data_IF_918799999899
#
_entry.id   IF_918799999899
#
_cell.length_a   1.000
_cell.length_b   1.000
_cell.length_c   1.000
_cell.angle_alpha   90.00
_cell.angle_beta   90.00
_cell.angle_gamma   90.00
#
_symmetry.space_group_name_H-M   'P 1'
#
loop_
_entity.id
_entity.type
_entity.pdbx_description
1 polymer ?
#
# COMPACT_ATOMS: atom_id res chain seq x y z
N UNK A 1 8.55 0.53 20.31
CA UNK A 1 9.01 2.10 18.71
C UNK A 1 10.49 2.30 18.59
N UNK A 2 10.75 2.20 17.21
CA UNK A 2 12.17 2.53 16.95
C UNK A 2 12.73 3.87 17.39
N UNK A 3 13.38 4.03 18.22
CA UNK A 3 14.43 5.36 18.59
C UNK A 3 15.07 5.61 17.28
N UNK A 4 15.46 7.18 17.33
CA UNK A 4 16.42 7.60 16.26
C UNK A 4 17.49 7.19 16.92
N UNK A 5 18.20 6.87 15.54
CA UNK A 5 20.12 6.41 15.33
C UNK A 5 20.28 7.14 14.22
N UNK A 6 22.11 6.75 14.28
CA UNK A 6 22.40 7.20 12.94
C UNK A 6 21.59 6.84 11.57
N UNK A 7 21.24 5.92 11.38
CA UNK A 7 20.85 6.32 9.63
C UNK A 7 19.89 7.07 9.81
N UNK A 8 19.54 7.98 10.46
CA UNK A 8 18.15 8.83 10.02
C UNK A 8 18.91 10.58 10.24
N UNK A 9 20.50 10.65 10.07
CA UNK A 9 21.15 11.42 10.49
C UNK A 9 20.93 12.70 8.81
N UNK A 10 20.24 13.25 8.59
CA UNK A 10 19.72 14.06 7.73
C UNK A 10 20.68 14.33 6.51
N UNK A 11 22.23 14.72 7.40
CA UNK A 11 23.24 14.98 6.75
C UNK A 11 24.21 13.82 5.59
N UNK A 12 23.52 12.41 5.95
CA UNK A 12 24.11 11.38 5.46
C UNK A 12 23.82 11.28 4.08
N UNK A 13 24.91 11.44 3.02
CA UNK A 13 24.80 10.95 1.85
C UNK A 13 25.20 9.72 1.01
N UNK A 14 24.55 9.28 0.23
CA UNK A 14 25.19 7.83 -0.58
C UNK A 14 25.99 8.12 -1.62
N UNK A 15 26.46 7.30 -1.85
CA UNK A 15 27.63 7.09 -3.16
C UNK A 15 26.63 6.94 -4.56
N UNK A 16 25.30 6.61 -4.33
CA UNK A 16 24.66 6.72 -5.58
C UNK A 16 23.85 8.06 -5.62
N UNK A 17 24.23 8.79 -6.88
CA UNK A 17 23.82 10.16 -6.87
C UNK A 17 22.68 10.58 -7.00
N UNK A 18 21.70 9.99 -6.87
CA UNK A 18 20.18 9.93 -7.69
C UNK A 18 19.42 9.86 -5.99
N UNK A 19 19.60 9.14 -5.13
CA UNK A 19 19.40 9.21 -3.79
C UNK A 19 19.61 10.64 -2.93
N UNK A 20 20.69 11.30 -3.53
CA UNK A 20 20.97 12.43 -2.67
C UNK A 20 20.00 14.01 -3.32
N UNK A 21 19.37 13.57 -4.17
CA UNK A 21 18.45 14.70 -4.70
C UNK A 21 17.65 15.10 -3.32
N UNK A 22 17.08 16.38 -3.01
CA UNK A 22 15.99 17.06 -2.31
C UNK A 22 14.77 16.19 -2.96
N UNK A 23 13.99 16.26 -3.79
CA UNK A 23 12.60 15.49 -4.07
C UNK A 23 12.95 13.70 -4.32
N UNK A 24 13.91 13.26 -3.90
CA UNK A 24 14.17 11.17 -4.02
C UNK A 24 13.10 10.82 -2.69
N UNK A 25 12.33 9.53 -3.26
CA UNK A 25 11.89 9.30 -2.28
C UNK A 25 12.23 8.11 -1.61
N UNK A 26 13.88 8.12 -2.49
CA UNK A 26 14.87 6.63 -1.67
C UNK A 26 15.87 7.26 -1.22
N UNK A 27 15.95 7.86 -0.52
CA UNK A 27 17.47 8.57 0.12
C UNK A 27 17.69 7.98 1.33
N UNK A 28 19.21 7.50 1.46
CA UNK A 28 19.64 6.57 2.15
C UNK A 28 19.60 6.61 3.25
N UNK A 29 18.50 7.28 3.79
CA UNK A 29 17.44 7.46 5.29
C UNK A 29 16.30 6.16 5.23
N UNK A 30 15.85 6.23 3.92
CA UNK A 30 14.65 5.23 3.87
C UNK A 30 14.83 3.98 3.42
N UNK A 31 15.62 2.92 2.62
CA UNK A 31 16.08 2.24 2.43
C UNK A 31 14.98 0.93 2.33
N UNK A 32 13.79 1.20 1.75
CA UNK A 32 12.82 0.35 1.70
C UNK A 32 13.06 -0.83 1.08
N UNK A 33 12.41 -1.69 0.94
CA UNK A 33 12.36 -3.51 0.40
C UNK A 33 11.22 -3.56 -0.09
N UNK A 34 11.49 -4.44 -1.46
CA UNK A 34 10.49 -5.02 -1.91
C UNK A 34 11.36 -6.28 -3.28
N UNK A 35 10.34 -7.00 -4.06
CA UNK A 35 10.73 -7.67 -4.46
C UNK A 35 10.68 -7.65 -5.73
N UNK A 36 11.97 -7.94 -6.79
CA UNK A 36 12.29 -7.94 -8.40
C UNK A 36 12.63 -8.76 -8.38
N UNK A 37 12.91 -8.53 -10.51
CA UNK A 37 13.78 -9.25 -11.27
C UNK A 37 14.31 -8.69 -12.04
N UNK A 38 15.39 -8.67 -12.82
CA UNK A 38 15.86 -8.20 -14.00
C UNK A 38 14.88 -8.36 -15.23
N UNK A 39 14.12 -7.59 -15.90
CA UNK A 39 13.15 -7.81 -17.05
C UNK A 39 14.36 -8.20 -17.88
N UNK A 40 13.61 -9.60 -18.76
CA UNK A 40 14.21 -9.86 -20.12
C UNK A 40 14.35 -9.20 -20.72
N UNK A 41 15.52 -8.87 -21.06
CA UNK A 41 15.75 -8.07 -22.41
C UNK A 41 15.04 -8.12 -23.51
N UNK A 42 14.15 -7.25 -24.18
CA UNK A 42 13.50 -6.60 -24.87
C UNK A 42 14.45 -6.60 -26.26
N UNK A 43 15.28 -8.03 -27.05
CA UNK A 43 15.77 -8.44 -27.85
C UNK A 43 15.03 -9.31 -28.84
N UNK A 44 13.85 -8.78 -29.58
CA UNK A 44 13.50 -9.21 -30.64
C UNK A 44 11.49 -8.52 -30.91
N UNK A 45 11.65 -7.66 -31.68
CA UNK A 45 10.60 -7.36 -32.31
C UNK A 45 9.36 -8.83 -32.30
N UNK A 46 8.49 -8.89 -31.54
CA UNK A 46 7.16 -9.46 -31.94
C UNK A 46 5.75 -8.53 -32.71
N UNK A 47 5.99 -8.63 -33.65
CA UNK A 47 4.61 -8.00 -34.11
C UNK A 47 3.91 -9.28 -33.96
N UNK A 48 2.47 -8.74 -33.73
CA UNK A 48 1.55 -9.15 -33.93
C UNK A 48 1.18 -10.05 -33.02
N UNK A 49 0.19 -9.99 -32.39
CA UNK A 49 -1.10 -11.55 -31.81
C UNK A 49 -1.40 -11.91 -30.40
N UNK A 50 -2.82 -11.53 -30.56
CA UNK A 50 -4.41 -11.56 -29.45
C UNK A 50 -3.48 -11.79 -28.31
N UNK A 51 -3.85 -11.20 -27.15
CA UNK A 51 -4.22 -11.82 -25.78
C UNK A 51 -5.09 -13.08 -25.19
N UNK A 52 -4.16 -13.90 -25.55
CA UNK A 52 -4.83 -15.26 -24.89
C UNK A 52 -4.94 -15.16 -23.35
N UNK A 53 -5.69 -14.69 -22.54
CA UNK A 53 -6.23 -15.46 -21.13
C UNK A 53 -6.43 -16.84 -20.80
N UNK A 54 -5.02 -17.05 -20.20
CA UNK A 54 -5.13 -18.64 -20.21
C UNK A 54 -4.17 -19.15 -18.78
N UNK A 55 -4.47 -19.39 -18.17
CA UNK A 55 -4.11 -19.76 -16.98
C UNK A 55 -2.93 -21.33 -16.87
N UNK A 56 -1.82 -20.81 -17.15
CA UNK A 56 -0.66 -21.49 -17.20
C UNK A 56 -0.45 -21.95 -15.85
N UNK A 57 -0.67 -23.62 -15.77
CA UNK A 57 -0.48 -24.54 -14.75
C UNK A 57 1.06 -25.43 -16.01
N UNK A 58 2.19 -24.97 -14.88
CA UNK A 58 3.37 -25.69 -15.37
C UNK A 58 4.00 -26.11 -17.32
N UNK A 59 4.44 -25.49 -17.90
CA UNK A 59 5.49 -25.48 -18.73
C UNK A 59 7.07 -24.78 -18.62
N UNK A 60 7.78 -25.50 -18.80
CA UNK A 60 9.30 -24.85 -18.81
C UNK A 60 9.46 -23.90 -19.83
N UNK A 61 9.52 -22.45 -19.31
CA UNK A 61 9.90 -21.78 -20.71
C UNK A 61 11.07 -21.15 -19.91
N UNK A 62 12.33 -20.94 -20.63
CA UNK A 62 13.83 -20.92 -20.30
C UNK A 62 13.76 -20.38 -19.36
N UNK A 63 14.57 -20.83 -18.39
CA UNK A 63 15.01 -19.73 -17.37
C UNK A 63 15.32 -18.43 -16.76
N UNK A 64 14.08 -17.52 -16.66
CA UNK A 64 14.24 -16.53 -16.70
C UNK A 64 14.79 -16.17 -15.40
N UNK A 65 15.24 -15.04 -14.61
CA UNK A 65 15.85 -14.54 -13.63
C UNK A 65 15.14 -14.41 -12.27
N UNK A 66 15.17 -15.39 -11.37
CA UNK A 66 14.25 -15.55 -10.36
C UNK A 66 14.22 -14.54 -9.72
N UNK A 67 12.50 -13.69 -8.59
CA UNK A 67 12.59 -12.90 -8.18
C UNK A 67 13.47 -13.16 -6.90
N UNK A 68 13.81 -12.01 -6.09
CA UNK A 68 14.75 -12.11 -4.98
C UNK A 68 14.32 -10.86 -3.92
N UNK A 69 14.86 -10.35 -2.74
CA UNK A 69 14.75 -9.24 -1.91
C UNK A 69 15.50 -8.09 -2.65
N UNK A 70 15.17 -6.75 -2.81
CA UNK A 70 16.34 -5.41 -2.55
C UNK A 70 16.12 -4.27 -2.37
N UNK A 71 16.33 -3.30 -2.32
CA UNK A 71 16.03 -2.52 -1.50
C UNK A 71 16.40 -1.21 -2.32
N UNK A 72 15.43 -0.27 -2.26
CA UNK A 72 15.62 1.02 -2.84
C UNK A 72 16.57 1.83 -2.66
N UNK A 73 17.18 2.24 -3.50
CA UNK A 73 18.15 3.77 -3.14
C UNK A 73 18.77 4.76 -4.11
N UNK A 74 17.58 6.29 -4.71
CA UNK A 74 17.79 6.93 -5.45
C UNK A 74 16.92 5.83 -6.36
N UNK A 75 17.11 6.30 -7.89
CA UNK A 75 16.87 5.50 -9.00
C UNK A 75 17.47 4.02 -9.26
N UNK A 76 18.09 2.92 -8.20
CA UNK A 76 18.41 2.02 -8.22
C UNK A 76 18.14 1.05 -7.05
N UNK A 77 18.30 -0.15 -7.63
CA UNK A 77 18.07 -1.21 -6.25
C UNK A 77 19.04 -1.94 -6.06
N UNK A 78 19.98 -2.11 -4.92
CA UNK A 78 20.98 -2.96 -3.85
C UNK A 78 19.98 -4.56 -4.04
N UNK A 79 21.00 -4.88 -4.59
CA UNK A 79 20.25 -6.46 -5.06
C UNK A 79 20.74 -7.27 -3.50
N UNK A 80 19.63 -7.69 -2.65
CA UNK A 80 20.29 -8.03 -0.79
C UNK A 80 21.04 -9.84 -1.88
N UNK A 81 20.24 -10.07 -2.54
CA UNK A 81 21.44 -11.43 -3.24
C UNK A 81 22.49 -11.71 -3.65
N UNK A 82 23.39 -10.43 -4.12
CA UNK A 82 24.81 -9.99 -4.63
C UNK A 82 25.45 -11.02 -3.92
N UNK A 83 26.62 -11.80 -4.53
CA UNK A 83 27.72 -12.33 -3.73
C UNK A 83 28.82 -11.09 -3.59
N UNK A 84 28.54 -10.13 -3.59
CA UNK A 84 29.61 -8.73 -3.94
C UNK A 84 29.04 -8.31 -2.05
N UNK A 85 27.56 -8.04 -1.66
CA UNK A 85 26.77 -7.76 -0.59
C UNK A 85 27.33 -8.48 0.44
N UNK A 86 27.11 -9.89 0.23
CA UNK A 86 27.50 -11.01 1.10
C UNK A 86 28.57 -11.21 1.95
N UNK A 87 29.65 -11.18 0.91
CA UNK A 87 31.23 -11.09 1.26
C UNK A 87 31.57 -10.30 2.29
N UNK A 88 30.46 -9.14 2.84
CA UNK A 88 31.11 -7.98 3.70
C UNK A 88 30.02 -8.05 4.72
N UNK A 89 29.21 -9.18 4.87
CA UNK A 89 28.35 -9.28 5.79
C UNK A 89 28.64 -10.13 6.74
N UNK A 90 28.02 -9.95 8.11
CA UNK A 90 28.72 -10.87 9.33
C UNK A 90 27.39 -11.24 10.23
N UNK A 91 27.53 -12.46 10.98
CA UNK A 91 26.69 -12.48 11.90
C UNK A 91 25.21 -12.34 11.58
N UNK A 92 24.42 -11.76 12.47
CA UNK A 92 22.58 -11.76 12.28
C UNK A 92 22.28 -11.04 10.62
N UNK A 93 23.65 -10.18 10.11
CA UNK A 93 22.99 -9.53 8.86
C UNK A 93 23.27 -10.86 7.61
N UNK A 94 24.80 -11.28 7.69
CA UNK A 94 24.58 -12.95 6.78
C UNK A 94 23.37 -13.42 6.98
N UNK A 95 22.60 -14.04 7.79
CA UNK A 95 21.44 -15.08 8.15
C UNK A 95 20.24 -13.92 7.73
N UNK A 96 20.03 -12.94 7.70
CA UNK A 96 19.44 -11.97 7.01
C UNK A 96 19.16 -11.62 5.44
N UNK A 97 20.81 -12.09 4.64
CA UNK A 97 20.63 -11.43 3.14
C UNK A 97 21.05 -12.95 2.92
N UNK A 98 20.94 -13.94 3.42
CA UNK A 98 20.59 -15.69 3.07
C UNK A 98 19.10 -15.66 2.81
N UNK A 99 18.23 -15.11 3.51
CA UNK A 99 16.50 -15.19 3.28
C UNK A 99 16.35 -14.38 2.48
N UNK A 100 16.58 -13.24 2.49
CA UNK A 100 16.32 -12.27 1.30
C UNK A 100 17.11 -12.56 0.22
N UNK A 101 17.79 -13.59 -0.29
CA UNK A 101 17.39 -14.24 -1.52
C UNK A 101 16.52 -15.19 -1.87
N UNK A 102 15.29 -15.08 -1.44
CA UNK A 102 14.20 -15.98 -1.38
C UNK A 102 12.96 -15.05 -2.31
N UNK A 103 12.52 -15.42 -2.96
CA UNK A 103 11.26 -15.14 -4.02
C UNK A 103 10.31 -14.15 -3.46
N UNK A 104 10.33 -14.37 -1.99
CA UNK A 104 9.58 -13.17 -1.01
C UNK A 104 10.31 -13.22 0.32
N UNK A 105 9.89 -12.15 1.13
CA UNK A 105 10.44 -11.40 2.01
C UNK A 105 9.90 -12.45 3.54
N UNK A 106 9.05 -13.13 3.25
CA UNK A 106 8.04 -13.92 4.78
C UNK A 106 9.49 -13.94 5.73
N UNK A 107 10.19 -15.20 4.96
CA UNK A 107 11.67 -15.47 5.95
C UNK A 107 12.30 -14.28 6.82
N UNK A 108 12.31 -13.49 5.69
CA UNK A 108 12.88 -12.51 6.54
C UNK A 108 12.47 -11.69 7.41
N UNK A 109 11.11 -11.28 7.34
CA UNK A 109 10.19 -10.62 8.41
C UNK A 109 10.32 -11.49 9.67
N UNK A 110 10.12 -12.70 9.04
CA UNK A 110 10.18 -13.58 10.73
C UNK A 110 11.59 -13.28 11.55
N UNK A 111 12.53 -12.88 10.84
CA UNK A 111 13.66 -12.73 11.50
C UNK A 111 13.31 -11.37 13.07
N UNK A 112 12.35 -10.58 13.01
CA UNK A 112 11.97 -10.02 13.69
C UNK A 112 12.68 -8.35 13.64
N UNK A 113 12.34 -7.82 14.47
CA UNK A 113 13.39 -5.81 14.84
C UNK A 113 15.08 -6.08 14.56
N UNK A 114 15.15 -6.94 16.02
CA UNK A 114 16.69 -6.74 15.68
C UNK A 114 17.84 -7.29 14.37
N UNK A 115 17.14 -8.38 13.66
CA UNK A 115 17.98 -8.71 12.32
C UNK A 115 17.10 -7.38 11.42
N UNK A 116 16.00 -7.04 11.48
CA UNK A 116 15.68 -5.71 10.30
C UNK A 116 16.75 -4.39 10.46
N UNK A 117 17.02 -3.98 11.81
CA UNK A 117 17.88 -2.97 12.66
C UNK A 117 19.19 -3.36 11.73
N UNK A 118 19.84 -4.33 12.05
CA UNK A 118 20.90 -4.40 11.65
C UNK A 118 21.38 -4.67 10.34
N UNK A 119 20.69 -5.28 9.76
CA UNK A 119 20.34 -5.00 8.15
C UNK A 119 20.30 -4.00 7.75
N UNK A 120 19.50 -2.86 7.98
CA UNK A 120 19.36 -1.32 7.90
C UNK A 120 20.90 -0.78 7.98
N UNK A 121 21.13 -1.19 9.21
CA UNK A 121 21.94 -0.24 9.52
C UNK A 121 23.25 -0.74 8.77
N UNK A 122 23.66 -1.79 8.66
CA UNK A 122 24.85 -2.70 7.52
C UNK A 122 24.62 -1.52 6.35
N UNK A 123 23.33 -1.50 5.71
CA UNK A 123 23.11 -1.10 4.36
C UNK A 123 23.29 0.28 4.55
N UNK A 124 22.96 0.97 5.36
CA UNK A 124 23.26 2.46 5.75
C UNK A 124 24.50 3.17 5.30
N UNK A 125 25.64 2.05 5.98
CA UNK A 125 26.90 1.88 6.42
C UNK A 125 27.84 1.63 5.06
N UNK A 126 27.39 0.87 3.98
CA UNK A 126 27.68 0.40 2.68
C UNK A 126 27.97 1.53 1.65
N UNK A 127 26.41 1.75 1.88
CA UNK A 127 25.62 2.75 0.63
C UNK A 127 26.04 4.36 1.05
N UNK A 128 26.65 4.45 2.18
CA UNK A 128 27.39 6.00 2.54
C UNK A 128 28.20 6.55 1.17
N UNK A 129 28.32 7.48 1.42
CA UNK A 129 29.59 8.45 0.50
C UNK A 129 30.67 8.56 1.35
N UNK A 130 31.54 7.75 0.33
CA UNK A 130 33.05 7.63 1.05
C UNK A 130 33.06 5.65 1.02
N UNK A 131 32.27 5.34 1.59
CA UNK A 131 32.70 4.21 1.58
C UNK A 131 33.38 3.38 0.63
N UNK A 132 34.42 2.39 0.83
CA UNK A 132 35.43 1.96 0.30
C UNK A 132 34.60 0.78 -0.83
N UNK A 133 33.38 0.39 -0.06
CA UNK A 133 32.80 -0.67 -0.83
C UNK A 133 31.96 -0.42 -2.28
N UNK A 134 32.46 0.94 -2.11
CA UNK A 134 31.11 1.55 -3.51
C UNK A 134 31.61 1.21 -4.70
N UNK A 135 33.00 0.74 -5.31
CA UNK A 135 33.42 0.72 -6.19
C UNK A 135 32.83 -0.87 -6.49
N UNK A 136 32.84 -1.63 -6.03
CA UNK A 136 32.56 -3.03 -5.42
C UNK A 136 31.06 -3.42 -6.02
N UNK A 137 30.32 -2.69 -5.21
CA UNK A 137 29.05 -3.01 -4.53
C UNK A 137 27.87 -2.40 -6.09
N UNK A 138 28.91 -1.06 -7.30
CA UNK A 138 28.01 -1.14 -8.53
C UNK A 138 27.57 -2.28 -8.76
N UNK A 139 28.28 -3.56 -9.16
CA UNK A 139 28.04 -5.16 -9.64
C UNK A 139 26.29 -4.76 -9.48
N UNK A 140 26.23 -4.86 -8.23
CA UNK A 140 25.40 -5.32 -6.91
C UNK A 140 23.78 -4.75 -6.82
N UNK A 141 23.66 -3.10 -8.04
CA UNK A 141 22.94 -2.20 -8.28
C UNK A 141 22.06 -2.96 -9.77
N UNK A 142 20.86 -2.54 -9.75
CA UNK A 142 20.17 -2.94 -11.31
C UNK A 142 19.07 -1.39 -11.10
N UNK A 143 19.04 -0.54 -12.10
CA UNK A 143 18.20 0.57 -12.40
C UNK A 143 16.66 0.19 -12.51
N UNK A 144 16.04 0.72 -11.48
CA UNK A 144 14.65 -0.07 -11.04
C UNK A 144 13.78 0.07 -12.35
N UNK A 145 13.95 0.92 -13.78
CA UNK A 145 13.27 0.98 -14.74
C UNK A 145 13.92 -0.06 -15.28
N UNK A 146 15.18 -0.98 -15.08
CA UNK A 146 15.05 -2.24 -15.72
C UNK A 146 14.46 -3.47 -14.80
N UNK A 147 13.77 -3.22 -13.97
CA UNK A 147 13.45 -4.42 -12.88
C UNK A 147 11.86 -4.26 -13.02
N UNK A 148 11.63 -5.66 -12.99
CA UNK A 148 9.80 -6.11 -12.94
C UNK A 148 9.73 -6.51 -11.54
N UNK A 149 8.72 -6.21 -10.74
CA UNK A 149 8.25 -6.16 -9.64
C UNK A 149 7.42 -7.47 -8.91
N UNK A 150 7.47 -7.67 -8.16
CA UNK A 150 6.46 -8.89 -7.57
C UNK A 150 5.98 -8.16 -6.26
N UNK A 151 4.79 -8.48 -5.50
CA UNK A 151 4.28 -8.55 -4.11
C UNK A 151 5.62 -9.06 -2.94
N UNK A 152 5.79 -8.01 -2.36
CA UNK A 152 7.18 -8.34 -1.27
C UNK A 152 6.71 -9.47 -0.54
N UNK A 153 5.43 -10.13 -0.52
CA UNK A 153 5.79 -11.38 0.78
C UNK A 153 4.39 -12.91 0.07
N UNK A 154 4.44 -13.58 0.09
CA UNK A 154 3.27 -14.31 -0.05
C UNK A 154 2.04 -13.34 0.97
N UNK A 155 1.21 -13.41 0.83
CA UNK A 155 0.63 -12.77 1.72
C UNK A 155 -0.59 -14.22 1.91
N UNK A 156 -0.86 -14.44 3.15
CA UNK A 156 -1.62 -15.37 3.67
C UNK A 156 -2.99 -14.63 3.97
N UNK A 157 -2.98 -13.70 5.04
CA UNK A 157 -4.71 -12.85 4.75
C UNK A 157 -4.31 -12.08 4.65
N UNK A 158 -5.20 -10.91 4.49
CA UNK A 158 -5.45 -9.60 4.43
C UNK A 158 -6.60 -8.76 5.08
N UNK A 159 -6.35 -8.28 6.09
CA UNK A 159 -7.56 -7.83 6.52
C UNK A 159 -7.80 -6.18 6.36
N UNK A 160 -9.05 -5.55 6.04
CA UNK A 160 -8.88 -4.16 5.34
C UNK A 160 -9.83 -3.85 6.69
N UNK A 161 -9.57 -2.76 7.22
CA UNK A 161 -10.01 -1.49 8.42
C UNK A 161 -10.59 -0.66 7.94
N UNK A 162 -11.14 0.48 8.82
CA UNK A 162 -12.10 1.08 8.26
C UNK A 162 -11.37 2.44 9.56
N UNK A 163 -9.71 3.05 9.74
CA UNK A 163 -9.35 3.69 10.43
C UNK A 163 -10.08 5.53 10.47
N UNK A 164 -10.25 5.38 9.19
CA UNK A 164 -10.61 7.17 8.66
C UNK A 164 -11.72 7.74 9.77
N UNK A 165 -12.19 8.18 10.30
CA UNK A 165 -13.21 9.06 10.84
C UNK A 165 -13.85 10.09 9.49
N UNK A 166 -12.69 10.60 9.01
CA UNK A 166 -13.48 11.18 8.52
C UNK A 166 -14.27 10.98 6.74
N UNK A 167 -13.53 9.20 6.36
CA UNK A 167 -14.28 8.94 5.32
C UNK A 167 -15.70 8.10 5.86
N UNK A 168 -15.40 7.27 7.03
CA UNK A 168 -16.02 6.53 7.79
C UNK A 168 -17.58 7.75 7.90
N UNK A 169 -17.58 9.21 8.33
CA UNK A 169 -18.53 9.96 8.39
C UNK A 169 -19.15 10.39 7.01
N UNK A 170 -18.32 10.80 5.71
CA UNK A 170 -18.72 11.13 4.80
C UNK A 170 -19.31 10.01 3.83
N UNK A 171 -18.90 9.09 3.79
CA UNK A 171 -19.89 7.76 3.77
C UNK A 171 -21.22 7.49 4.36
N UNK A 172 -20.87 7.86 5.34
CA UNK A 172 -22.51 7.83 6.90
C UNK A 172 -23.19 8.40 6.49
N UNK A 173 -22.70 10.24 6.06
CA UNK A 173 -23.85 10.80 5.59
C UNK A 173 -24.60 10.50 3.99
N UNK A 174 -23.75 9.73 3.50
CA UNK A 174 -24.34 9.47 2.16
C UNK A 174 -25.54 8.42 2.33
N UNK A 175 -25.68 7.76 3.66
CA UNK A 175 -26.60 6.35 3.44
C UNK A 175 -27.23 6.49 5.04
N UNK A 176 -27.06 7.29 5.67
CA UNK A 176 -27.64 7.48 7.03
C UNK A 176 -27.39 8.89 7.23
N UNK A 177 -27.67 9.75 7.17
CA UNK A 177 -27.56 11.78 7.35
C UNK A 177 -27.52 11.73 8.97
N UNK A 178 -29.17 11.44 9.23
CA UNK A 178 -29.14 11.58 10.25
C UNK A 178 -28.53 10.57 11.75
N UNK A 179 -27.69 10.31 11.67
CA UNK A 179 -26.85 9.02 11.95
C UNK A 179 -25.24 8.51 11.49
N UNK A 180 -24.54 9.69 10.20
CA UNK A 180 -23.18 9.00 9.87
C UNK A 180 -22.68 8.01 10.55
N UNK A 181 -22.45 8.09 11.77
CA UNK A 181 -21.37 6.68 12.36
C UNK A 181 -22.23 6.17 12.83
N UNK A 182 -21.67 4.67 13.19
CA UNK A 182 -22.41 3.51 14.09
C UNK A 182 -21.81 3.94 15.39
N UNK A 183 -22.73 3.15 16.27
CA UNK A 183 -22.65 3.90 17.77
C UNK A 183 -21.16 2.96 18.49
N UNK A 184 -20.80 1.64 17.49
CA UNK A 184 -19.23 0.94 18.00
C UNK A 184 -18.13 1.62 17.24
N UNK A 185 -18.94 2.81 16.18
CA UNK A 185 -16.91 3.50 15.44
C UNK A 185 -15.75 3.77 16.39
N UNK A 186 -16.66 4.11 17.34
CA UNK A 186 -15.50 5.25 18.20
C UNK A 186 -14.68 4.25 19.29
N UNK A 187 -15.16 2.77 19.48
CA UNK A 187 -14.95 2.02 20.45
C UNK A 187 -13.94 0.53 19.83
N UNK A 188 -14.44 0.75 18.64
CA UNK A 188 -13.41 -0.61 17.83
C UNK A 188 -12.99 0.00 16.51
N UNK A 189 -12.08 -0.71 16.25
CA UNK A 189 -11.18 -1.07 14.71
C UNK A 189 -11.62 -1.65 13.88
N UNK A 190 -13.13 -1.05 13.28
CA UNK A 190 -13.66 -1.77 12.56
C UNK A 190 -13.16 -2.69 11.55
N UNK A 191 -12.83 -3.72 10.77
CA UNK A 191 -12.09 -4.55 9.80
C UNK A 191 -12.98 -5.63 9.35
N UNK A 192 -12.68 -6.13 7.84
CA UNK A 192 -13.10 -7.78 7.09
C UNK A 192 -12.09 -8.18 6.46
N UNK A 193 -12.38 -9.30 6.42
CA UNK A 193 -11.58 -10.00 5.14
C UNK A 193 -11.58 -9.68 4.10
N UNK A 194 -10.54 -9.55 3.46
CA UNK A 194 -10.36 -9.55 2.47
C UNK A 194 -9.63 -10.45 1.45
N UNK A 195 -9.74 -10.08 0.06
CA UNK A 195 -8.94 -11.19 -0.51
C UNK A 195 -7.48 -10.72 -1.07
N UNK A 196 -6.73 -12.03 -0.32
CA UNK A 196 -5.05 -11.99 -0.47
C UNK A 196 -4.85 -12.42 -2.22
N UNK A 197 -5.25 -13.04 -2.43
CA UNK A 197 -4.91 -13.46 -3.96
C UNK A 197 -5.25 -12.70 -5.60
N UNK A 198 -6.22 -11.41 -5.13
CA UNK A 198 -6.42 -10.43 -5.79
C UNK A 198 -5.15 -9.03 -5.89
N UNK A 199 -4.46 -8.96 -4.51
CA UNK A 199 -3.38 -8.11 -4.26
C UNK A 199 -2.37 -7.96 -5.45
N UNK A 200 -1.94 -7.01 -6.31
CA UNK A 200 -0.77 -6.86 -7.37
C UNK A 200 -0.25 -5.84 -6.87
N UNK A 201 1.01 -5.64 -7.50
CA UNK A 201 2.21 -4.45 -7.78
C UNK A 201 1.53 -3.23 -8.46
N UNK A 202 2.09 -1.97 -8.00
CA UNK A 202 1.51 -0.99 -9.05
C UNK A 202 2.36 -1.37 -10.88
N UNK A 203 1.33 -0.74 -11.11
CA UNK A 203 1.40 -1.23 -13.00
C UNK A 203 0.43 -2.02 -13.51
N UNK A 204 -0.94 -2.73 -12.27
CA UNK A 204 -1.56 -3.07 -12.29
C UNK A 204 -2.70 -2.94 -13.55
N UNK A 205 -3.31 -3.47 -14.98
CA UNK A 205 -3.94 -3.52 -15.29
C UNK A 205 -5.42 -4.39 -15.06
N UNK A 206 -6.35 -3.96 -14.81
CA UNK A 206 -7.46 -5.00 -14.50
C UNK A 206 -8.55 -4.43 -14.93
N UNK A 207 -9.42 -5.87 -15.10
CA UNK A 207 -10.56 -5.41 -15.74
C UNK A 207 -11.65 -5.25 -15.32
N UNK A 208 -12.94 -3.93 -15.87
CA UNK A 208 -14.39 -3.50 -14.66
C UNK A 208 -14.42 -5.16 -14.50
N UNK A 209 -14.89 -5.14 -12.96
CA UNK A 209 -15.50 -5.98 -12.62
C UNK A 209 -17.12 -6.32 -12.73
N UNK A 210 -17.83 -7.74 -13.44
CA UNK A 210 -18.77 -7.79 -13.46
C UNK A 210 -19.89 -8.37 -12.00
N UNK A 211 -21.03 -7.56 -11.69
CA UNK A 211 -21.48 -8.64 -10.72
C UNK A 211 -23.24 -7.60 -10.66
N UNK A 212 -23.37 -8.51 -9.34
CA UNK A 212 -25.09 -7.99 -9.37
C UNK A 212 -25.47 -6.52 -9.12
N UNK A 213 -26.43 -5.62 -9.52
CA UNK A 213 -26.65 -4.66 -9.47
C UNK A 213 -28.17 -4.19 -9.52
N UNK A 214 -28.47 -3.30 -8.45
CA UNK A 214 -29.67 -3.18 -8.03
C UNK A 214 -29.74 -1.67 -7.95
N UNK A 215 -30.10 -1.26 -9.51
CA UNK A 215 -30.55 0.33 -9.61
C UNK A 215 -31.50 1.05 -9.23
N UNK A 216 -32.15 2.23 -8.24
CA UNK A 216 -33.24 2.81 -8.04
C UNK A 216 -33.88 2.41 -9.17
N UNK A 217 -35.31 2.02 -8.34
CA UNK A 217 -36.48 2.46 -10.03
C UNK A 217 -36.49 0.87 -10.38
N UNK A 218 -35.79 0.11 -10.73
CA UNK A 218 -35.00 -1.02 -11.08
C UNK A 218 -36.33 -2.25 -9.86
N UNK A 219 -37.14 -3.26 -10.97
CA UNK A 219 -38.07 -4.51 -10.49
C UNK A 219 -37.45 -5.51 -9.48
N UNK A 220 -36.18 -5.62 -10.11
CA UNK A 220 -35.28 -6.96 -9.81
C UNK A 220 -33.68 -6.68 -10.10
N UNK A 221 -32.40 -7.43 -9.26
CA UNK A 221 -31.21 -7.32 -9.94
C UNK A 221 -31.13 -7.91 -11.27
N UNK A 222 -29.78 -7.39 -11.54
CA UNK A 222 -29.55 -8.26 -12.58
C UNK A 222 -27.78 -8.00 -13.12
N UNK A 223 -27.37 -8.90 -14.00
CA UNK A 223 -25.83 -9.06 -13.87
C UNK A 223 -25.31 -8.02 -15.26
N UNK A 224 -24.46 -7.08 -14.59
CA UNK A 224 -24.15 -6.05 -15.54
C UNK A 224 -22.30 -5.44 -15.46
N UNK A 225 -21.64 -4.94 -15.92
CA UNK A 225 -20.00 -4.16 -15.16
C UNK A 225 -20.72 -3.40 -14.26
N UNK A 226 -19.70 -2.82 -13.65
CA UNK A 226 -19.64 -1.71 -12.77
C UNK A 226 -19.98 -0.40 -12.89
N UNK A 227 -20.74 0.20 -12.93
CA UNK A 227 -21.09 1.70 -13.14
C UNK A 227 -20.44 2.83 -12.52
N UNK A 228 -20.02 2.04 -11.17
CA UNK A 228 -19.58 2.95 -10.19
C UNK A 228 -18.46 2.93 -9.35
N UNK A 229 -17.48 2.12 -10.44
CA UNK A 229 -15.97 1.64 -10.55
C UNK A 229 -15.49 2.96 -9.21
N UNK A 230 -15.00 2.83 -8.26
CA UNK A 230 -13.87 3.97 -7.50
C UNK A 230 -12.82 3.05 -7.30
N UNK A 231 -11.81 4.18 -6.39
CA UNK A 231 -10.55 4.01 -5.74
C UNK A 231 -10.65 3.94 -4.15
N UNK A 232 -10.13 3.70 -3.61
CA UNK A 232 -9.62 3.74 -1.92
C UNK A 232 -7.87 3.90 -1.77
N UNK A 233 -7.92 5.59 -1.47
CA UNK A 233 -7.06 5.42 -0.64
C UNK A 233 -5.99 4.94 0.62
N UNK A 234 -5.17 4.65 0.82
CA UNK A 234 -4.46 3.13 1.85
C UNK A 234 -3.42 3.78 1.80
N UNK A 235 -3.12 3.03 3.40
CA UNK A 235 -1.76 2.69 3.86
C UNK A 235 -2.11 1.04 3.94
N UNK A 236 -1.24 0.18 3.65
CA UNK A 236 -1.04 -1.44 3.31
C UNK A 236 0.01 -1.36 4.88
N UNK A 237 -0.18 -2.31 5.79
CA UNK A 237 0.86 -2.61 6.62
C UNK A 237 1.25 -3.94 7.11
N UNK A 238 2.27 -4.55 6.59
CA UNK A 238 2.88 -5.72 6.68
C UNK A 238 3.66 -6.20 8.06
N UNK A 239 2.57 -7.19 8.25
CA UNK A 239 3.28 -8.19 9.76
C UNK A 239 4.21 -8.50 9.65
N UNK A 240 5.35 -8.32 10.29
CA UNK A 240 6.60 -8.73 10.49
C UNK A 240 6.61 -10.73 11.36
N UNK A 241 6.65 -9.78 12.54
CA UNK A 241 7.09 -11.35 13.28
C UNK A 241 5.88 -11.08 14.00
N UNK A 242 4.74 -12.80 13.69
CA UNK A 242 3.42 -12.97 13.76
C UNK A 242 3.15 -13.36 15.56
N UNK A 243 2.30 -14.01 15.98
CA UNK A 243 1.93 -14.40 17.46
C UNK A 243 1.23 -16.05 17.28
N UNK A 244 1.20 -16.32 18.49
CA UNK A 244 0.98 -17.75 18.69
C UNK A 244 -0.98 -17.40 18.45
N UNK A 245 -1.41 -18.91 17.52
CA UNK A 245 -3.17 -19.25 17.84
C UNK A 245 -3.05 -19.10 19.55
N UNK A 246 -4.06 -18.33 20.24
CA UNK A 246 -4.87 -18.08 21.86
C UNK A 246 -3.73 -17.30 22.17
N UNK A 247 -2.27 -16.73 21.75
CA UNK A 247 -2.00 -15.29 22.09
C UNK A 247 -2.39 -14.23 21.87
N UNK A 248 -2.40 -12.95 22.64
CA UNK A 248 -2.74 -11.73 22.35
C UNK A 248 -1.62 -10.85 22.20
N UNK A 249 -1.07 -9.84 21.04
CA UNK A 249 -0.16 -8.67 20.97
C UNK A 249 -0.44 -7.21 21.68
N UNK A 250 -0.05 -7.43 22.55
CA UNK A 250 -0.18 -6.05 24.38
C UNK A 250 0.26 -4.86 22.96
N UNK A 251 -0.72 -3.66 22.87
CA UNK A 251 -0.60 -2.31 22.42
C UNK A 251 0.84 -1.73 22.40
N UNK A 252 1.35 -2.12 23.71
CA UNK A 252 3.05 -1.82 23.77
C UNK A 252 3.98 -2.34 23.06
N UNK A 253 3.65 -3.52 22.56
CA UNK A 253 4.83 -4.83 21.57
C UNK A 253 4.19 -4.74 20.41
N UNK A 254 2.66 -4.00 19.98
CA UNK A 254 1.91 -3.89 19.00
C UNK A 254 3.02 -3.70 17.48
N UNK A 255 3.49 -2.39 17.50
CA UNK A 255 4.57 -2.06 16.45
C UNK A 255 6.10 -2.87 16.12
N UNK A 256 6.18 -3.67 17.30
CA UNK A 256 7.58 -4.56 17.36
C UNK A 256 6.91 -5.98 16.13
N UNK A 257 5.64 -6.35 15.98
CA UNK A 257 4.96 -6.55 15.00
C UNK A 257 5.02 -6.41 13.97
N UNK A 258 5.14 -5.22 13.37
CA UNK A 258 5.18 -4.35 12.08
C UNK A 258 6.32 -4.62 11.31
N UNK A 259 6.87 -4.94 10.47
CA UNK A 259 8.09 -4.78 9.72
C UNK A 259 8.04 -3.46 8.74
N UNK A 260 6.47 -2.92 7.91
CA UNK A 260 6.79 -1.67 7.16
C UNK A 260 5.31 -1.92 6.82
N UNK A 261 5.55 0.09 5.62
CA UNK A 261 4.04 0.07 5.81
C UNK A 261 4.48 0.31 4.37
N UNK A 262 3.19 0.28 3.42
CA UNK A 262 3.27 0.52 2.15
C UNK A 262 1.90 1.24 1.13
N UNK A 263 1.86 1.94 0.34
CA UNK A 263 1.02 2.39 -0.21
C UNK A 263 -0.21 1.19 -0.96
N UNK A 264 -1.58 1.62 -0.44
CA UNK A 264 -2.56 1.19 -1.60
C UNK A 264 -3.79 1.35 -1.67
N UNK A 265 -4.30 0.26 -2.93
CA UNK A 265 -5.67 0.96 -3.52
C UNK A 265 -6.67 -0.16 -3.46
N UNK A 266 -7.36 0.08 -2.66
CA UNK A 266 -8.55 -0.90 -2.37
C UNK A 266 -9.85 -0.84 -3.39
N UNK A 267 -9.75 -1.26 -4.46
CA UNK A 267 -10.20 -1.19 -6.01
C UNK A 267 -12.04 -1.51 -5.24
N UNK A 268 -13.21 -0.33 -5.35
CA UNK A 268 -14.55 -0.65 -5.14
C UNK A 268 -15.24 -1.06 -6.22
N UNK A 269 -16.33 -1.36 -6.48
CA UNK A 269 -17.25 -1.66 -7.75
C UNK A 269 -18.34 -1.22 -6.60
N UNK A 270 -18.98 0.17 -5.90
CA UNK A 270 -20.17 1.18 -5.48
C UNK A 270 -21.31 0.26 -5.68
N UNK A 271 -21.69 0.05 -6.91
CA UNK A 271 -23.10 -0.18 -7.04
C UNK A 271 -23.22 -1.77 -6.76
N UNK A 272 -21.96 -2.09 -7.28
CA UNK A 272 -22.01 -3.90 -6.31
C UNK A 272 -22.22 -3.70 -4.78
N UNK A 273 -21.50 -3.22 -4.40
CA UNK A 273 -21.47 -3.45 -2.89
C UNK A 273 -22.47 -2.74 -2.30
N UNK A 274 -23.08 -1.77 -2.71
CA UNK A 274 -24.25 -1.63 -2.46
C UNK A 274 -25.79 -2.35 -2.09
N UNK A 275 -25.59 -3.42 -3.40
CA UNK A 275 -26.25 -4.65 -3.19
C UNK A 275 -25.87 -5.59 -2.23
N UNK A 276 -24.65 -5.88 -2.15
CA UNK A 276 -24.57 -7.08 -1.10
C UNK A 276 -23.88 -6.87 -0.10
N UNK A 277 -23.67 -6.25 0.09
CA UNK A 277 -22.47 -5.60 1.73
C UNK A 277 -23.63 -5.86 3.05
N UNK A 278 -24.88 -6.15 3.31
CA UNK A 278 -25.31 -6.30 4.05
C UNK A 278 -25.89 -7.61 3.91
N UNK A 279 -26.04 -8.73 4.60
CA UNK A 279 -25.69 -8.26 6.50
C UNK A 279 -24.28 -8.74 6.83
N UNK A 280 -23.16 -9.29 5.86
CA UNK A 280 -21.86 -9.46 6.29
C UNK A 280 -20.70 -8.82 5.88
N UNK A 281 -20.88 -7.56 5.15
CA UNK A 281 -19.90 -7.05 4.46
C UNK A 281 -19.57 -6.91 3.33
N UNK A 282 -18.45 -6.24 2.97
CA UNK A 282 -18.59 -6.23 1.16
C UNK A 282 -17.46 -7.49 0.24
N UNK A 283 -18.18 -8.16 -0.24
CA UNK A 283 -17.70 -9.49 -0.77
C UNK A 283 -16.87 -9.34 -2.28
N UNK A 284 -17.66 -8.95 -3.53
CA UNK A 284 -17.66 -9.55 -4.91
C UNK A 284 -16.94 -8.00 -5.18
N UNK A 285 -17.78 -6.52 -4.51
CA UNK A 285 -17.27 -5.69 -4.69
C UNK A 285 -15.69 -4.78 -4.36
N UNK A 286 -15.24 -5.83 -3.76
CA UNK A 286 -14.04 -6.16 -3.59
C UNK A 286 -12.69 -6.70 -3.78
N UNK A 287 -13.19 -8.08 -4.19
CA UNK A 287 -12.29 -9.12 -4.63
C UNK A 287 -11.82 -9.01 -6.00
N UNK A 288 -12.16 -8.22 -6.70
CA UNK A 288 -11.64 -8.11 -7.90
C UNK A 288 -10.07 -7.44 -8.34
N UNK A 289 -9.58 -6.67 -7.45
CA UNK A 289 -8.34 -5.69 -7.35
C UNK A 289 -8.37 -5.13 -6.13
N UNK A 290 -6.90 -5.24 -6.08
CA UNK A 290 -6.18 -4.57 -4.73
C UNK A 290 -4.88 -4.38 -5.46
N UNK A 291 -4.51 -3.07 -5.16
CA UNK A 291 -2.60 -2.84 -6.29
C UNK A 291 -2.41 -2.31 -4.38
N UNK A 292 -0.65 -2.92 -4.21
CA UNK A 292 0.10 -2.16 -3.54
C UNK A 292 1.18 -1.48 -4.43
N UNK A 293 2.19 -0.39 -3.65
CA UNK A 293 3.48 0.21 -4.08
C UNK A 293 4.02 -1.50 -3.82
N UNK A 294 5.43 -1.52 -4.49
CA UNK A 294 6.60 -3.02 -4.64
C UNK A 294 7.71 -2.15 -3.16
N UNK A 295 6.94 -1.32 -2.68
CA UNK A 295 8.42 -1.15 -2.03
C UNK A 295 7.49 -1.05 -0.27
N UNK A 296 8.01 -1.40 0.43
CA UNK A 296 7.63 -1.68 2.06
C UNK A 296 8.26 -0.70 2.86
N UNK A 297 8.16 0.32 3.10
CA UNK A 297 9.08 1.57 3.59
C UNK A 297 9.14 1.01 5.45
N UNK A 298 10.28 0.74 6.24
CA UNK A 298 10.15 -0.07 7.40
C UNK A 298 9.73 1.05 8.35
N UNK A 299 9.18 0.60 9.70
CA UNK A 299 8.69 1.86 10.63
C UNK A 299 9.79 2.37 11.42
N UNK A 300 11.06 1.65 11.05
CA UNK A 300 12.29 2.33 11.47
C UNK A 300 12.54 3.43 11.14
N UNK A 301 12.68 3.47 9.38
CA UNK A 301 12.82 4.46 8.52
C UNK A 301 11.86 5.56 8.70
N UNK A 302 10.64 5.55 9.29
CA UNK A 302 9.21 6.31 9.80
C UNK A 302 9.51 7.16 11.20
N UNK A 303 10.88 6.62 11.85
CA UNK A 303 10.82 6.64 13.21
C UNK A 303 11.22 8.88 13.32
N UNK A 304 11.64 9.44 12.72
CA UNK A 304 11.70 10.80 12.45
C UNK A 304 10.33 11.55 12.40
N UNK A 305 9.19 10.80 11.69
CA UNK A 305 7.85 11.35 11.38
C UNK A 305 6.57 10.75 12.33
N UNK A 306 6.78 10.47 13.43
CA UNK A 306 6.25 9.68 14.32
C UNK A 306 4.85 11.43 15.01
N UNK A 307 4.55 11.49 15.25
CA UNK A 307 3.70 12.16 15.60
C UNK A 307 2.59 12.01 16.91
N UNK A 308 2.30 13.16 17.72
CA UNK A 308 1.27 12.44 19.08
C UNK A 308 -0.66 12.10 18.41
N UNK A 309 -0.80 11.20 18.86
CA UNK A 309 -2.11 10.63 18.18
C UNK A 309 -3.26 11.06 19.37
N UNK A 310 -3.95 11.63 18.85
CA UNK A 310 -4.90 12.40 19.81
C UNK A 310 -6.42 11.93 18.99
N UNK A 311 -7.27 12.18 20.49
CA UNK A 311 -8.65 12.40 20.02
C UNK A 311 -9.46 13.64 20.37
N UNK A 312 -10.34 13.75 19.98
CA UNK A 312 -11.70 14.99 20.05
C UNK A 312 -12.17 14.91 21.83
N UNK A 313 -12.01 15.89 22.53
CA UNK A 313 -12.18 15.93 23.82
C UNK A 313 -13.63 14.70 23.91
N UNK A 314 -14.61 15.28 23.39
CA UNK A 314 -16.02 15.25 23.33
C UNK A 314 -16.03 13.29 22.92
N UNK A 315 -14.85 13.45 22.19
CA UNK A 315 -15.04 11.61 21.84
C UNK A 315 -14.89 10.54 23.00
N UNK A 316 -15.60 9.00 23.01
CA UNK A 316 -14.87 7.95 24.12
C UNK A 316 -13.82 7.75 24.37
N UNK A 317 -12.78 7.97 25.41
CA UNK A 317 -11.60 7.61 25.38
C UNK A 317 -11.75 6.07 24.81
N UNK A 318 -10.57 5.52 24.37
CA UNK A 318 -10.65 3.78 24.43
C UNK A 318 -10.48 3.17 25.21
N UNK A 319 -10.74 1.63 25.31
CA UNK A 319 -10.98 0.56 26.16
C UNK A 319 -9.33 0.85 26.65
N UNK A 320 -8.72 0.25 27.89
CA UNK A 320 -7.53 -0.11 28.78
C UNK A 320 -6.50 -0.34 27.44
N UNK A 321 -7.50 -1.46 26.94
CA UNK A 321 -6.58 -2.60 25.56
C UNK A 321 -5.89 -1.41 24.65
N UNK A 322 -6.59 -0.61 24.39
CA UNK A 322 -5.81 0.34 23.25
C UNK A 322 -5.45 1.87 23.03
N UNK A 323 -5.44 1.70 24.45
CA UNK A 323 -4.64 3.01 25.11
C UNK A 323 -3.32 2.54 25.80
N UNK A 324 -2.44 3.62 25.73
CA UNK A 324 -1.39 3.83 26.38
C UNK A 324 -0.55 5.40 26.36
N UNK A 325 0.48 5.30 27.25
CA UNK A 325 1.44 6.41 27.27
C UNK A 325 2.39 6.88 25.65
N UNK A 326 2.88 5.59 25.09
CA UNK A 326 3.22 5.17 24.10
C UNK A 326 2.83 6.23 23.19
N UNK A 327 1.63 5.55 23.07
CA UNK A 327 0.32 5.65 21.42
C UNK A 327 0.22 7.21 21.96
N UNK A 328 -0.19 7.49 23.23
CA UNK A 328 -0.26 8.99 23.14
C UNK A 328 0.86 10.47 22.75
N UNK A 329 1.67 9.79 22.87
CA UNK A 329 3.16 10.90 22.73
C UNK A 329 4.03 10.73 21.15
N UNK A 330 3.34 9.25 20.77
CA UNK A 330 4.24 8.89 19.27
C UNK A 330 3.09 7.98 18.25
N UNK A 331 1.86 7.73 18.33
CA UNK A 331 1.12 6.80 18.03
C UNK A 331 1.13 7.07 16.18
N UNK A 332 0.54 8.11 16.16
CA UNK A 332 0.73 8.95 14.41
C UNK A 332 1.68 8.64 13.75
N UNK A 333 1.42 8.66 12.54
CA UNK A 333 2.27 8.54 11.72
C UNK A 333 2.34 9.56 10.54
N UNK A 334 3.33 11.06 10.14
CA UNK A 334 3.11 11.63 9.58
C UNK A 334 3.01 11.31 8.10
N UNK A 335 2.17 11.02 7.27
CA UNK A 335 2.47 10.54 6.07
C UNK A 335 1.60 11.22 5.03
N UNK A 336 2.14 12.07 3.75
CA UNK A 336 1.49 12.58 3.29
C UNK A 336 0.81 11.94 2.01
N UNK A 337 -0.25 11.88 1.53
CA UNK A 337 -0.84 11.13 0.31
C UNK A 337 -1.39 12.12 -0.50
N UNK A 338 -0.79 11.50 -1.76
CA UNK A 338 -1.59 11.66 -2.63
C UNK A 338 -2.29 11.22 -4.01
N UNK A 339 -4.12 11.73 -4.26
CA UNK A 339 -4.40 10.72 -5.59
C UNK A 339 -4.59 11.67 -6.76
N UNK A 340 -4.03 10.95 -7.88
CA UNK A 340 -4.13 11.36 -9.03
C UNK A 340 -4.70 10.66 -10.32
N UNK A 341 -5.56 11.39 -10.97
CA UNK A 341 -6.45 10.53 -12.23
C UNK A 341 -5.64 11.02 -13.70
N UNK A 342 -5.33 10.19 -14.11
CA UNK A 342 -4.63 10.57 -15.81
C UNK A 342 -5.82 9.46 -16.45
N UNK A 343 -6.73 10.71 -17.49
CA UNK A 343 -7.51 9.47 -18.50
C UNK A 343 -6.93 8.98 -19.90
N UNK A 344 -7.71 8.62 -20.46
CA UNK A 344 -7.85 8.11 -21.91
C UNK A 344 -7.19 9.30 -22.24
N UNK A 345 -8.09 9.78 -22.89
CA UNK A 345 -7.64 11.37 -23.55
C UNK A 345 -6.66 11.91 -23.20
N UNK A 346 -6.41 12.45 -21.85
CA UNK A 346 -5.16 12.99 -20.84
C UNK A 346 -3.99 12.25 -21.60
N UNK A 347 -3.72 11.25 -21.76
CA UNK A 347 -2.57 10.34 -22.18
C UNK A 347 -2.55 10.36 -24.12
N UNK A 348 -3.52 10.70 -24.51
CA UNK A 348 -3.75 10.66 -25.91
C UNK A 348 -3.11 12.40 -26.43
N UNK A 349 -3.43 13.02 -25.95
CA UNK A 349 -3.22 14.06 -25.89
C UNK A 349 -1.86 15.00 -25.59
N UNK A 350 -1.42 14.05 -24.36
CA UNK A 350 0.00 14.35 -23.80
C UNK A 350 -0.26 15.33 -22.37
N UNK A 351 -1.67 15.77 -22.03
CA UNK A 351 -2.23 16.13 -20.97
C UNK A 351 -1.65 15.99 -19.64
N UNK A 352 -1.01 16.11 -18.89
CA UNK A 352 -0.59 16.22 -17.45
C UNK A 352 -1.48 15.66 -16.78
N UNK A 353 -1.48 14.43 -15.37
CA UNK A 353 -2.00 13.70 -14.72
C UNK A 353 -2.57 15.19 -13.75
N UNK A 354 -4.06 14.81 -13.32
CA UNK A 354 -4.55 15.96 -12.57
C UNK A 354 -4.81 14.89 -10.82
N UNK A 355 -4.32 15.88 -10.25
CA UNK A 355 -4.24 15.81 -8.69
C UNK A 355 -5.69 15.73 -8.26
N UNK A 356 -6.88 15.00 -7.59
CA UNK A 356 -7.99 14.76 -7.35
C UNK A 356 -7.92 15.69 -5.79
N UNK A 357 -7.04 14.81 -5.01
CA UNK A 357 -6.94 14.86 -3.38
C UNK A 357 -5.65 14.81 -2.87
N UNK A 358 -5.54 15.12 -1.69
CA UNK A 358 -4.20 15.36 -0.76
C UNK A 358 -4.45 15.04 0.29
N UNK A 359 -4.22 14.05 1.32
CA UNK A 359 -4.74 13.81 2.83
C UNK A 359 -3.26 13.65 3.70
N UNK A 360 -3.46 13.48 4.55
CA UNK A 360 -2.71 12.94 5.82
C UNK A 360 -2.88 11.67 6.05
N UNK A 361 -2.08 10.43 6.98
CA UNK A 361 -2.35 9.60 7.36
C UNK A 361 -2.06 10.01 8.79
N UNK A 362 -1.69 11.05 9.07
CA UNK A 362 -1.84 11.27 10.80
C UNK A 362 -2.85 11.78 10.91
N UNK A 363 -3.90 11.97 10.10
CA UNK A 363 -5.22 12.34 9.98
C UNK A 363 -6.33 10.72 11.10
N UNK A 364 -5.91 9.40 11.13
CA UNK A 364 -5.98 8.34 11.28
C UNK A 364 -6.93 8.40 12.70
N UNK A 365 -8.25 7.79 12.91
CA UNK A 365 -8.95 7.62 13.99
C UNK A 365 -7.99 6.13 14.39
N UNK A 366 -7.78 5.81 14.33
CA UNK A 366 -7.20 4.60 14.90
C UNK A 366 -5.56 4.40 14.06
N UNK A 367 -5.00 4.31 14.83
CA UNK A 367 -3.00 3.80 14.76
C UNK A 367 -3.21 2.82 14.42
N UNK A 368 -1.96 2.61 13.80
CA UNK A 368 -1.56 1.13 13.22
C UNK A 368 -1.11 0.07 14.39
N UNK A 369 -0.23 0.85 15.71
CA UNK A 369 -0.65 -0.07 16.97
C UNK A 369 -1.86 -0.81 17.80
N UNK A 370 -2.94 0.44 17.18
CA UNK A 370 -4.25 -0.51 17.71
C UNK A 370 -4.90 -1.60 16.93
N UNK A 371 -4.45 -1.06 15.51
CA UNK A 371 -4.78 -1.98 14.42
C UNK A 371 -4.66 -3.38 14.96
N UNK A 372 -3.06 -3.53 15.05
CA UNK A 372 -2.51 -4.76 15.03
C UNK A 372 -3.26 -5.42 16.51
N UNK A 373 -2.79 -4.77 17.79
CA UNK A 373 -3.59 -5.17 18.58
C UNK A 373 -5.07 -5.53 18.90
N UNK A 374 -5.94 -4.62 18.08
CA UNK A 374 -7.31 -5.25 18.14
C UNK A 374 -7.79 -6.56 16.99
N UNK A 375 -6.66 -6.96 16.49
CA UNK A 375 -6.70 -8.08 15.58
C UNK A 375 -6.61 -9.36 16.40
N UNK A 376 -5.69 -8.73 17.54
CA UNK A 376 -5.08 -10.34 18.16
C UNK A 376 -5.92 -10.19 19.28
N UNK A 377 -6.94 -9.57 19.79
CA UNK A 377 -7.62 -9.78 20.99
C UNK A 377 -8.14 -10.64 21.35
N UNK A 378 -8.68 -11.29 20.33
CA UNK A 378 -9.37 -12.71 21.00
C UNK A 378 -8.77 -13.71 20.62
N UNK A 379 -6.95 -13.79 20.42
CA UNK A 379 -6.12 -14.88 19.88
C UNK A 379 -5.91 -15.10 18.56
N UNK A 380 -6.69 -14.24 17.92
CA UNK A 380 -6.19 -14.66 16.22
C UNK A 380 -4.55 -14.78 16.24
N UNK A 381 -4.05 -15.51 15.50
CA UNK A 381 -3.06 -15.64 15.44
C UNK A 381 -2.54 -14.47 13.81
N UNK A 382 -1.52 -13.90 13.77
CA UNK A 382 -0.82 -12.77 12.84
C UNK A 382 0.34 -13.75 11.90
N UNK A 383 0.58 -13.78 10.86
CA UNK A 383 0.97 -14.76 9.71
C UNK A 383 3.08 -13.37 9.39
N UNK A 384 4.17 -13.80 9.40
CA UNK A 384 4.56 -12.96 8.79
C UNK A 384 4.33 -13.03 7.46
N UNK A 385 4.12 -11.75 6.84
CA UNK A 385 3.94 -11.18 5.28
C UNK A 385 2.19 -10.98 5.47
N UNK A 386 1.39 -11.12 6.34
CA UNK A 386 -0.03 -10.69 6.46
C UNK A 386 0.01 -9.35 5.95
N UNK A 387 -1.10 -8.91 5.38
CA UNK A 387 -1.30 -7.94 5.34
C UNK A 387 -2.68 -6.74 5.70
N UNK A 388 -2.60 -5.63 6.08
CA UNK A 388 -3.50 -4.77 7.07
C UNK A 388 -3.68 -4.37 6.17
N UNK A 389 -4.76 -3.70 5.52
CA UNK A 389 -5.29 -2.76 4.61
C UNK A 389 -5.51 -1.54 6.02
N UNK A 390 -5.74 -0.20 5.69
CA UNK A 390 -6.16 0.90 7.35
C UNK A 390 -7.62 1.37 6.54
N UNK A 391 -7.88 0.97 5.26
CA UNK A 391 -9.32 1.83 5.20
C UNK A 391 -8.83 2.89 4.50
N UNK A 392 -10.15 3.64 3.72
CA UNK A 392 -9.53 5.10 3.05
C UNK A 392 -9.55 5.70 4.18
N UNK A 393 -8.16 6.89 3.19
CA UNK A 393 -7.75 7.53 4.20
C UNK A 393 -7.88 9.33 3.68
N UNK A 394 -9.11 9.42 4.44
CA UNK A 394 -9.02 10.86 4.09
C UNK A 394 -9.67 11.98 5.49
N UNK A 395 -9.44 13.33 5.00
CA UNK A 395 -8.89 13.75 5.96
C UNK A 395 -9.91 15.23 6.26
N UNK A 396 -10.14 16.21 7.16
CA UNK A 396 -11.35 16.67 7.13
C UNK A 396 -12.21 17.62 5.99
N UNK A 397 -11.20 18.02 5.00
CA UNK A 397 -11.98 18.57 3.93
C UNK A 397 -12.36 17.77 2.70
N UNK A 398 -12.89 18.43 2.05
CA UNK A 398 -13.35 17.86 0.70
C UNK A 398 -12.30 17.22 -0.50
N UNK A 399 -11.33 18.43 -0.43
CA UNK A 399 -10.03 18.36 -1.13
C UNK A 399 -9.06 17.10 -0.34
N UNK A 400 -9.20 16.82 0.49
CA UNK A 400 -8.62 15.54 1.40
C UNK A 400 -9.46 14.02 0.92
N UNK A 401 -10.28 13.79 0.75
CA UNK A 401 -11.08 12.68 0.23
C UNK A 401 -10.42 11.59 0.18
N UNK A 402 -10.52 10.35 -0.02
CA UNK A 402 -9.61 9.37 -0.19
C UNK A 402 -10.24 8.28 -1.23
N UNK A 403 -11.57 8.89 -1.74
CA UNK A 403 -12.26 8.48 -2.71
C UNK A 403 -13.29 9.40 -3.89
N UNK A 404 -13.55 8.59 -4.71
CA UNK A 404 -14.48 9.45 -5.60
C UNK A 404 -15.78 9.36 -5.42
N UNK A 405 -16.22 8.80 -4.58
CA UNK A 405 -17.29 8.12 -3.72
C UNK A 405 -17.63 9.80 -2.78
N UNK A 406 -16.95 9.82 -2.21
CA UNK A 406 -16.69 11.52 -1.37
C UNK A 406 -16.94 12.89 -2.33
N UNK A 407 -15.99 12.57 -3.05
CA UNK A 407 -15.55 13.88 -4.01
C UNK A 407 -16.69 14.09 -4.69
N UNK A 408 -17.47 13.18 -5.33
CA UNK A 408 -18.95 13.18 -6.03
C UNK A 408 -20.05 13.03 -5.35
N UNK A 409 -19.93 13.09 -4.10
CA UNK A 409 -21.23 12.89 -3.34
C UNK A 409 -22.04 11.65 -3.07
N UNK A 410 -21.31 10.58 -3.60
CA UNK A 410 -22.16 9.66 -3.65
C UNK A 410 -22.51 10.06 -5.55
N UNK A 411 -22.06 10.44 -6.33
CA UNK A 411 -22.09 10.46 -7.74
C UNK A 411 -23.37 11.53 -8.30
N UNK A 412 -23.68 12.40 -6.81
CA UNK A 412 -24.23 13.30 -7.58
C UNK A 412 -23.92 14.97 -7.81
N UNK A 413 -22.35 15.14 -7.29
CA UNK A 413 -22.08 15.88 -7.66
C UNK A 413 -20.57 16.25 -8.91
N UNK A 414 -20.63 15.97 -10.08
CA UNK A 414 -19.56 15.48 -10.93
C UNK A 414 -18.09 16.70 -10.45
N UNK A 415 -16.68 15.50 -10.39
CA UNK A 415 -15.97 16.44 -10.89
C UNK A 415 -15.65 17.13 -12.42
N UNK A 416 -15.20 18.19 -12.36
CA UNK A 416 -14.77 18.86 -13.63
C UNK A 416 -13.41 18.34 -13.55
N UNK A 417 -12.34 18.15 -14.99
CA UNK A 417 -11.30 17.95 -15.07
C UNK A 417 -10.71 19.19 -15.83
N UNK A 418 -9.50 19.63 -15.44
CA UNK A 418 -8.96 20.36 -16.50
C UNK A 418 -9.17 20.08 -17.89
N UNK A 419 -9.01 18.74 -18.20
CA UNK A 419 -9.37 18.95 -19.61
C UNK A 419 -10.75 18.64 -19.92
N UNK A 420 -11.41 19.34 -19.25
CA UNK A 420 -12.75 19.69 -19.28
C UNK A 420 -13.75 18.15 -19.76
N UNK A 421 -13.28 16.91 -19.18
CA UNK A 421 -13.88 15.85 -18.99
C UNK A 421 -14.71 15.85 -17.54
N UNK A 422 -15.36 15.13 -16.96
CA UNK A 422 -16.22 15.40 -15.93
C UNK A 422 -16.20 13.37 -15.29
N UNK A 423 -15.87 13.46 -14.24
CA UNK A 423 -16.06 12.23 -13.51
C UNK A 423 -16.92 12.18 -12.08
N UNK A 424 -18.03 11.37 -11.92
CA UNK A 424 -18.70 10.67 -10.60
C UNK A 424 -17.64 9.47 -10.18
N UNK A 425 -17.41 8.55 -11.13
CA UNK A 425 -16.60 7.70 -10.88
C UNK A 425 -15.97 7.16 -12.00
N UNK A 426 -14.91 6.01 -12.15
CA UNK A 426 -13.97 6.06 -13.23
C UNK A 426 -14.89 5.38 -14.29
N UNK A 427 -13.80 5.42 -15.56
CA UNK A 427 -14.34 4.99 -16.55
C UNK A 427 -13.09 4.49 -16.95
N UNK A 428 -13.62 3.47 -18.20
CA UNK A 428 -12.78 2.38 -19.23
C UNK A 428 -11.55 3.29 -19.55
N UNK A 429 -9.98 3.17 -19.25
CA UNK A 429 -8.87 3.79 -19.80
C UNK A 429 -8.33 4.71 -18.98
N UNK A 430 -9.59 5.43 -17.63
CA UNK A 430 -8.60 5.55 -16.47
C UNK A 430 -7.71 5.16 -16.05
N UNK A 431 -6.48 5.88 -15.60
CA UNK A 431 -5.34 5.59 -14.35
C UNK A 431 -5.12 6.59 -13.56
N UNK A 432 -4.91 5.67 -12.44
CA UNK A 432 -5.31 6.04 -10.71
C UNK A 432 -3.83 5.82 -10.53
N UNK A 433 -3.58 6.84 -9.72
CA UNK A 433 -2.05 6.65 -8.95
C UNK A 433 -1.85 7.38 -8.12
N UNK A 434 -1.18 6.38 -7.09
CA UNK A 434 -1.04 7.25 -5.62
C UNK A 434 0.22 7.68 -5.28
N UNK A 435 0.63 8.94 -4.63
CA UNK A 435 1.52 9.09 -3.92
C UNK A 435 1.77 9.08 -2.53
N UNK A 436 2.89 8.70 -1.78
CA UNK A 436 3.16 8.92 -0.60
C UNK A 436 4.55 9.69 -0.15
N UNK A 437 4.78 10.04 0.77
CA UNK A 437 5.89 10.48 1.20
C UNK A 437 6.01 11.23 2.91
N UNK A 438 6.92 10.93 3.48
CA UNK A 438 7.13 11.54 4.80
C UNK A 438 7.80 13.26 4.59
N UNK A 439 7.42 13.92 5.56
CA UNK A 439 8.45 15.01 4.70
C UNK A 439 8.47 16.39 6.50
N UNK A 440 9.70 16.29 7.14
CA UNK A 440 9.47 17.30 7.62
C UNK A 440 11.10 18.43 7.83
N UNK A 441 11.42 19.53 8.66
CA UNK A 441 12.01 20.32 8.37
C UNK A 441 13.44 19.55 9.88
N UNK A 442 14.58 19.80 8.65
CA UNK A 442 15.76 18.84 9.85
C UNK A 442 15.59 17.26 9.38
N UNK A 443 14.67 16.83 8.48
CA UNK A 443 14.83 15.26 8.22
C UNK A 443 15.00 14.90 6.72
N UNK A 444 15.52 14.39 5.69
CA UNK A 444 15.34 13.76 4.96
C UNK A 444 14.25 13.12 4.28
N UNK A 445 13.57 13.64 3.35
CA UNK A 445 12.48 12.99 2.83
C UNK A 445 11.92 12.00 2.78
N UNK A 446 11.41 11.02 2.96
CA UNK A 446 11.44 9.43 2.62
C UNK A 446 9.58 9.09 1.76
N UNK A 447 9.92 8.83 0.87
CA UNK A 447 8.87 8.08 -0.48
C UNK A 447 8.44 6.56 -0.05
N UNK A 448 7.50 6.66 -0.91
CA UNK A 448 6.78 5.21 -0.95
C UNK A 448 6.75 4.70 -2.30
N UNK A 449 7.35 5.64 -2.68
CA UNK A 449 6.99 5.13 -4.58
C UNK A 449 5.68 5.81 -4.89
N UNK A 450 5.20 5.09 -5.97
CA UNK A 450 3.87 5.15 -6.41
C UNK A 450 3.01 3.89 -5.87
N UNK A 451 1.82 3.83 -6.08
CA UNK A 451 0.69 2.67 -6.93
C UNK A 451 -0.13 3.50 -7.88
N UNK A 452 -0.03 2.68 -9.17
CA UNK A 452 -0.67 3.07 -10.14
C UNK A 452 -1.27 2.02 -10.97
N UNK A 453 -2.49 2.41 -11.33
CA UNK A 453 -3.55 0.90 -11.44
C UNK A 453 -3.97 1.75 -12.74
N UNK A 454 -4.57 1.02 -14.10
CA UNK A 454 -5.15 1.25 -14.97
C UNK A 454 -6.59 0.48 -15.00
N UNK A 455 -7.75 0.94 -15.41
CA UNK A 455 -8.79 0.02 -16.01
C UNK A 455 -9.35 -0.08 -17.56
N UNK A 456 -9.39 -1.24 -17.41
CA UNK A 456 -9.93 -1.85 -18.65
C UNK A 456 -11.13 -2.19 -18.78
N UNK A 457 -11.96 -2.14 -19.82
CA UNK A 457 -13.52 -2.67 -20.32
C UNK A 457 -13.37 -3.97 -20.05
N UNK A 458 -14.59 -4.14 -19.28
CA UNK A 458 -15.22 -5.43 -19.21
C UNK A 458 -15.00 -6.51 -19.96
N UNK A 459 -14.91 -7.87 -19.05
CA UNK A 459 -15.59 -8.99 -19.99
C UNK A 459 -16.75 -9.48 -19.59
N UNK A 460 -17.35 -9.55 -21.11
CA UNK A 460 -18.64 -9.90 -20.88
C UNK A 460 -18.85 -11.27 -21.67
N UNK A 461 -18.24 -12.16 -21.90
CA UNK A 461 -18.20 -13.67 -22.41
C UNK A 461 -19.03 -14.47 -21.23
N UNK A 462 -20.31 -15.21 -21.49
CA UNK A 462 -20.84 -15.75 -20.73
C UNK A 462 -21.98 -14.69 -19.85
N UNK A 463 -21.87 -13.01 -19.78
CA UNK A 463 -22.72 -12.46 -19.29
C UNK A 463 -24.21 -11.62 -20.19
N UNK A 464 -25.11 -12.40 -19.69
CA UNK A 464 -26.60 -12.27 -20.79
C UNK A 464 -26.89 -10.56 -20.86
N UNK A 465 -26.68 -9.47 -21.54
CA UNK A 465 -26.99 -8.34 -21.97
C UNK A 465 -28.61 -8.16 -21.06
N UNK A 466 -28.86 -7.16 -19.81
CA UNK A 466 -30.56 -7.23 -20.09
C UNK A 466 -30.94 -6.44 -21.41
N UNK A 467 -31.98 -7.24 -20.88
CA UNK A 467 -33.40 -7.10 -21.90
C UNK A 467 -33.77 -5.79 -22.08
#
# INVERSE_FOLDING_TARGET
MNALNATHDPTLQSWVGAANRADADFPIQNLPFGVFRRRSGSGAEKRGGGASVGAESGRNAGEGERFRGGVAIGDQILDLASPELRSLSSGVVTDALAVCGEPALNSFLALGPTAWSALRAFLSEILRAGSPHATRLRAALVPQKDAEYTVPTRIGDYTDFYASIHHATSVGRLFRPDNPLLPNYKWVPIGYHGRASSIRVSGQEFLRPVGQIMPKGTASPFVAPSRSLDYELEVGIFIGTGNALGSRVPLADAEDHVFGLCLLNDWSARDIQAWEYQPLGPFLAKSFATTISPWVVTLEALAPFRAPWTRPAEDPQPLPYLEGPALRASGAIDIQLEVWLETARMRAEGLAPERLSHSSFRDSYWSVGQLVTHHSINGCNLAPGDLLGSGTQSGPTVGEAGSLLELSEGGKRPLTLRSGETRTFLVDGDRVTFHGWCERPGCARVGFGEVAGLVLPAYLTGVEEPA
#
